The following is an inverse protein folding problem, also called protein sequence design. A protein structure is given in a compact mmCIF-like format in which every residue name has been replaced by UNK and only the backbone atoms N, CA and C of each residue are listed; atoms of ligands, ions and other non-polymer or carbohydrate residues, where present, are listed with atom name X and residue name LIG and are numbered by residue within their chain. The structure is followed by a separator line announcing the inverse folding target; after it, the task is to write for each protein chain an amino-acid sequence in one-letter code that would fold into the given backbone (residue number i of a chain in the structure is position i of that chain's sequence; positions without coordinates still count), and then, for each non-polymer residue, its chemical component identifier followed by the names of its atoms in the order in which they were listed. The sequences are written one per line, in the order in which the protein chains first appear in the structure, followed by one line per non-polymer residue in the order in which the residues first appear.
data_IF_742888954786
#
_entry.id   IF_742888954786
#
_cell.length_a   1.000
_cell.length_b   1.000
_cell.length_c   1.000
_cell.angle_alpha   90.00
_cell.angle_beta   90.00
_cell.angle_gamma   90.00
#
_symmetry.space_group_name_H-M   'P 1'
#
loop_
_entity.id
_entity.type
_entity.pdbx_description
1 polymer ?
#
# COMPACT_ATOMS: atom_id res chain seq x y z
N UNK A 1 10.61 -0.52 -25.44
CA UNK A 1 9.60 0.81 -24.76
C UNK A 1 9.56 0.36 -23.03
N UNK A 2 10.01 0.66 -22.41
CA UNK A 2 10.30 0.84 -21.03
C UNK A 2 9.84 2.11 -20.26
N UNK A 3 9.74 3.50 -21.11
CA UNK A 3 8.74 4.29 -20.64
C UNK A 3 7.54 4.36 -20.54
N UNK A 4 6.46 3.89 -21.05
CA UNK A 4 5.33 3.61 -20.95
C UNK A 4 4.94 3.38 -19.33
N UNK A 5 5.29 2.00 -18.92
CA UNK A 5 5.19 1.87 -17.51
C UNK A 5 6.12 2.53 -16.11
N UNK A 6 7.39 3.51 -16.56
CA UNK A 6 7.55 4.38 -15.63
C UNK A 6 6.64 5.81 -15.73
N UNK A 7 6.02 6.21 -16.94
CA UNK A 7 4.60 7.24 -17.01
C UNK A 7 3.41 6.51 -15.92
N UNK A 8 3.12 5.21 -16.12
CA UNK A 8 1.95 4.45 -15.31
C UNK A 8 2.24 4.37 -14.19
N UNK A 9 3.32 3.84 -13.81
CA UNK A 9 4.27 3.92 -12.52
C UNK A 9 4.05 5.20 -11.24
N UNK A 10 4.11 6.21 -12.16
CA UNK A 10 4.52 7.20 -11.50
C UNK A 10 2.60 8.06 -11.08
N UNK A 11 1.89 7.81 -11.96
CA UNK A 11 0.31 8.02 -12.13
C UNK A 11 -0.04 7.84 -10.62
N UNK A 12 0.32 6.25 -10.81
CA UNK A 12 -0.06 5.35 -9.77
C UNK A 12 0.13 5.82 -8.26
N UNK A 13 1.36 6.33 -8.29
CA UNK A 13 1.88 6.84 -6.94
C UNK A 13 1.33 7.96 -6.62
N UNK A 14 0.79 8.96 -7.54
CA UNK A 14 0.61 9.68 -7.33
C UNK A 14 -1.37 9.91 -6.87
N UNK A 15 -2.02 9.16 -7.58
CA UNK A 15 -3.39 8.39 -7.00
C UNK A 15 -3.33 7.77 -5.73
N UNK A 16 -1.88 6.74 -5.32
CA UNK A 16 -1.88 6.87 -3.97
C UNK A 16 -2.01 7.61 -3.02
N UNK A 17 -0.94 8.52 -3.22
CA UNK A 17 -1.00 9.46 -2.49
C UNK A 17 -2.09 10.35 -2.57
N UNK A 18 -2.76 10.82 -3.18
CA UNK A 18 -4.16 11.38 -3.36
C UNK A 18 -4.82 10.54 -2.21
N UNK A 19 -5.38 9.43 -2.70
CA UNK A 19 -6.23 8.14 -1.33
C UNK A 19 -5.68 8.19 -0.45
N UNK A 20 -4.21 7.97 0.13
CA UNK A 20 -3.59 8.08 1.39
C UNK A 20 -4.55 9.73 2.26
N UNK A 21 -4.16 10.92 1.30
CA UNK A 21 -4.91 11.75 2.66
C UNK A 21 -6.50 11.89 2.73
N UNK A 22 -7.19 11.11 1.95
CA UNK A 22 -8.19 10.68 2.61
C UNK A 22 -8.41 9.61 3.65
N UNK A 23 -7.77 8.65 3.71
CA UNK A 23 -7.79 7.24 4.01
C UNK A 23 -7.12 7.51 5.46
N UNK A 24 -6.41 8.20 5.65
CA UNK A 24 -4.99 7.99 6.16
C UNK A 24 -3.72 6.77 5.51
N UNK A 25 -2.61 7.48 6.18
CA UNK A 25 -1.46 6.51 5.46
C UNK A 25 -1.29 5.25 6.04
N UNK A 26 -1.19 4.04 5.31
CA UNK A 26 -1.11 2.98 5.87
C UNK A 26 0.43 2.47 6.34
N UNK A 27 1.08 2.11 7.41
CA UNK A 27 2.35 1.91 7.70
C UNK A 27 2.52 0.26 7.45
N UNK A 28 3.42 -0.12 7.25
CA UNK A 28 3.93 -1.79 6.95
C UNK A 28 3.64 -2.30 7.92
N UNK A 29 3.77 -1.58 9.08
CA UNK A 29 3.51 -2.15 10.70
C UNK A 29 2.03 -2.89 10.28
N UNK A 30 1.28 -1.80 10.20
CA UNK A 30 -0.05 -2.25 10.35
C UNK A 30 -1.14 -2.77 9.51
N UNK A 31 0.38 -3.14 7.94
CA UNK A 31 -0.57 -3.54 7.36
C UNK A 31 -0.01 -5.34 8.09
N UNK A 32 1.17 -5.49 8.60
CA UNK A 32 1.39 -7.11 8.64
C UNK A 32 0.22 -7.73 9.88
N UNK A 33 0.22 -6.14 10.84
CA UNK A 33 -0.71 -6.09 12.06
C UNK A 33 -1.86 -6.67 11.34
N UNK A 34 -2.38 -5.94 10.78
CA UNK A 34 -3.87 -6.93 9.99
C UNK A 34 -4.21 -8.23 9.16
N UNK A 35 -3.15 -8.44 8.37
CA UNK A 35 -2.66 -10.04 8.06
C UNK A 35 -2.40 -10.71 9.20
N UNK A 36 -1.70 -10.38 10.27
CA UNK A 36 -1.50 -11.58 10.99
C UNK A 36 -2.50 -11.73 12.08
N UNK A 37 -3.09 -10.63 12.22
CA UNK A 37 -4.39 -10.52 13.14
C UNK A 37 -5.23 -11.68 13.49
N UNK A 38 -5.53 -12.25 12.73
CA UNK A 38 -6.45 -13.49 12.68
C UNK A 38 -5.50 -15.01 12.33
N UNK A 39 -4.29 -14.79 12.57
CA UNK A 39 -3.17 -15.65 12.59
C UNK A 39 -3.31 -16.51 14.30
N UNK A 40 -3.93 -17.38 14.77
CA UNK A 40 -4.03 -17.83 16.30
C UNK A 40 -2.59 -17.60 16.56
N UNK A 41 -2.33 -17.02 17.54
CA UNK A 41 -1.10 -16.75 18.21
C UNK A 41 -1.16 -18.02 19.52
N UNK A 42 -0.64 -19.08 18.87
CA UNK A 42 -0.73 -20.38 19.70
C UNK A 42 -0.62 -21.49 18.89
N UNK A 43 0.31 -22.36 17.99
CA UNK A 43 0.53 -23.55 17.86
C UNK A 43 1.91 -23.83 18.75
#
# INVERSE_FOLDING_TARGET
GYGAGELLAEDLRAAQDALGEITGHLTPDELLGKIFSSFCIGK
#
